data_IF_547474368544
#
_entry.id   IF_547474368544
#
_cell.length_a   1.000
_cell.length_b   1.000
_cell.length_c   1.000
_cell.angle_alpha   90.00
_cell.angle_beta   90.00
_cell.angle_gamma   90.00
#
_symmetry.space_group_name_H-M   'P 1'
#
loop_
_entity.id
_entity.type
_entity.pdbx_description
1 polymer ?
#
# COMPACT_ATOMS: atom_id res chain seq x y z
N UNK A 1 -55.96 -82.23 7.37
CA UNK A 1 -56.85 -80.81 7.05
C UNK A 1 -57.31 -80.26 7.19
N UNK A 2 -57.11 -78.60 6.54
CA UNK A 2 -57.46 -77.52 6.76
C UNK A 2 -57.14 -76.49 7.52
N UNK A 3 -57.16 -75.43 7.89
CA UNK A 3 -57.22 -74.47 6.37
C UNK A 3 -56.64 -72.81 7.18
N UNK A 4 -56.21 -71.82 6.06
CA UNK A 4 -55.42 -71.00 6.71
C UNK A 4 -55.39 -70.26 7.96
N UNK A 5 -55.23 -69.09 8.88
CA UNK A 5 -55.43 -67.54 9.11
C UNK A 5 -54.59 -67.21 9.00
N UNK A 6 -54.45 -65.33 8.44
CA UNK A 6 -53.69 -65.05 8.73
C UNK A 6 -54.10 -63.43 9.64
N UNK A 7 -52.94 -63.11 10.86
CA UNK A 7 -52.84 -61.74 11.30
C UNK A 7 -51.76 -61.22 11.61
N UNK A 8 -51.46 -60.19 10.99
CA UNK A 8 -50.73 -58.95 11.19
C UNK A 8 -50.56 -58.67 12.28
N UNK A 9 -49.59 -57.92 13.00
CA UNK A 9 -49.25 -57.01 13.39
C UNK A 9 -47.73 -56.07 13.83
N UNK A 10 -47.73 -55.02 13.12
CA UNK A 10 -46.74 -54.03 12.83
C UNK A 10 -45.76 -53.59 13.75
N UNK A 11 -44.53 -54.34 13.96
CA UNK A 11 -43.44 -53.59 14.93
C UNK A 11 -43.13 -52.41 14.22
N UNK A 12 -43.50 -51.33 15.44
CA UNK A 12 -43.47 -50.09 15.09
C UNK A 12 -41.93 -49.87 15.36
N UNK A 13 -41.22 -50.10 14.92
CA UNK A 13 -39.67 -49.14 14.98
C UNK A 13 -39.50 -47.90 14.86
N UNK A 14 -39.83 -47.07 15.64
CA UNK A 14 -39.18 -45.64 15.59
C UNK A 14 -38.14 -45.40 15.61
N UNK A 15 -37.26 -45.35 14.36
CA UNK A 15 -35.91 -44.96 13.81
C UNK A 15 -35.99 -43.81 14.30
N UNK A 16 -35.54 -42.98 15.37
CA UNK A 16 -34.92 -41.83 15.39
C UNK A 16 -33.99 -41.39 14.48
N UNK A 17 -34.47 -40.60 13.51
CA UNK A 17 -32.72 -40.55 12.34
C UNK A 17 -32.83 -39.15 13.08
N UNK A 18 -31.65 -39.16 14.17
CA UNK A 18 -30.84 -37.94 13.98
C UNK A 18 -30.31 -37.55 13.33
N UNK A 19 -30.79 -37.11 11.78
CA UNK A 19 -30.31 -36.31 10.94
C UNK A 19 -29.02 -35.16 11.90
N UNK A 20 -27.73 -35.69 12.16
CA UNK A 20 -27.00 -35.15 11.98
C UNK A 20 -26.19 -34.44 10.82
N UNK A 21 -27.20 -32.94 11.01
CA UNK A 21 -26.92 -31.93 10.10
C UNK A 21 -25.55 -31.38 10.68
N UNK A 22 -24.35 -31.85 9.33
CA UNK A 22 -22.89 -32.00 8.93
C UNK A 22 -23.14 -30.58 8.39
N UNK A 23 -23.50 -29.51 9.39
CA UNK A 23 -23.24 -28.36 8.83
C UNK A 23 -21.93 -28.10 8.44
N UNK A 24 -21.28 -28.68 7.40
CA UNK A 24 -20.11 -27.88 6.61
C UNK A 24 -20.23 -26.67 7.11
N UNK A 25 -19.37 -26.02 7.64
CA UNK A 25 -19.27 -24.69 7.60
C UNK A 25 -18.38 -24.79 6.57
N UNK A 26 -19.23 -24.26 5.43
CA UNK A 26 -18.23 -23.68 4.24
C UNK A 26 -17.01 -22.97 4.69
N UNK A 27 -15.79 -23.02 3.99
CA UNK A 27 -14.48 -22.54 4.36
C UNK A 27 -15.09 -21.23 4.18
N UNK A 28 -14.73 -20.15 5.21
CA UNK A 28 -15.02 -18.88 5.38
C UNK A 28 -14.52 -18.46 3.96
N UNK A 29 -14.65 -18.63 2.43
CA UNK A 29 -13.98 -17.64 1.70
C UNK A 29 -13.53 -16.15 2.48
N UNK A 30 -12.09 -16.40 2.20
CA UNK A 30 -11.61 -15.43 2.52
C UNK A 30 -12.12 -13.67 2.35
N UNK A 31 -12.80 -13.08 2.99
CA UNK A 31 -13.44 -12.35 2.46
C UNK A 31 -12.95 -11.04 1.46
N UNK A 32 -13.48 -11.15 0.15
CA UNK A 32 -12.42 -10.35 -0.46
C UNK A 32 -12.23 -9.04 -0.47
N UNK A 33 -11.78 -8.58 -1.14
CA UNK A 33 -11.55 -7.04 -0.59
C UNK A 33 -13.29 -6.12 -0.94
N UNK A 34 -13.21 -4.87 -0.45
CA UNK A 34 -14.66 -4.53 -0.26
C UNK A 34 -14.78 -4.45 -1.89
N UNK A 35 -16.41 -4.73 -2.05
CA UNK A 35 -17.12 -4.53 -3.50
C UNK A 35 -16.40 -3.31 -3.73
N UNK A 36 -16.95 -2.04 -3.26
CA UNK A 36 -16.70 -0.55 -3.86
C UNK A 36 -14.78 -0.41 -4.40
N UNK A 37 -13.91 -1.74 -4.23
CA UNK A 37 -13.03 -1.42 -4.61
C UNK A 37 -13.11 -1.82 -6.51
N UNK A 38 -13.63 -2.83 -6.42
CA UNK A 38 -14.27 -3.48 -8.22
C UNK A 38 -15.47 -2.27 -8.77
N UNK A 39 -15.51 -0.62 -8.38
CA UNK A 39 -16.90 -0.32 -9.11
C UNK A 39 -15.84 1.17 -9.36
N UNK A 40 -15.46 1.58 -8.00
CA UNK A 40 -14.86 3.25 -7.80
C UNK A 40 -14.01 3.59 -7.05
N UNK A 41 -12.63 2.59 -6.91
CA UNK A 41 -11.60 3.01 -6.09
C UNK A 41 -11.13 3.98 -6.06
N UNK A 42 -10.77 4.95 -4.91
CA UNK A 42 -10.38 6.14 -5.14
C UNK A 42 -8.39 6.13 -5.29
N UNK A 43 -8.06 6.61 -5.74
CA UNK A 43 -6.43 6.40 -5.89
C UNK A 43 -5.47 7.88 -5.95
N UNK A 44 -5.07 8.12 -4.80
CA UNK A 44 -4.37 8.97 -4.75
C UNK A 44 -1.98 9.04 -5.17
N UNK A 45 -1.72 9.62 -4.64
CA UNK A 45 -0.41 9.22 -5.08
C UNK A 45 0.39 9.93 -4.13
N UNK A 46 1.51 9.17 -3.25
CA UNK A 46 2.58 9.75 -2.75
C UNK A 46 3.95 9.29 -3.27
N UNK A 47 4.97 10.23 -2.54
CA UNK A 47 6.39 10.04 -3.27
C UNK A 47 7.11 10.40 -1.97
N UNK A 48 8.78 10.12 -2.09
CA UNK A 48 9.87 10.70 -1.33
C UNK A 48 10.60 12.01 -1.59
N UNK A 49 10.47 13.09 -0.46
CA UNK A 49 10.65 14.74 -1.21
C UNK A 49 12.29 14.50 -0.53
N UNK A 50 12.84 14.93 -1.87
CA UNK A 50 14.40 14.95 -1.55
C UNK A 50 14.81 16.10 -1.11
N UNK A 51 15.61 16.09 -0.07
CA UNK A 51 16.50 17.97 0.04
C UNK A 51 16.89 18.03 -1.18
N UNK A 52 16.33 20.01 -1.02
CA UNK A 52 17.05 20.49 -2.77
C UNK A 52 16.20 20.39 -3.84
N UNK A 53 15.66 19.19 -4.09
CA UNK A 53 14.53 19.09 -5.24
C UNK A 53 13.19 19.83 -5.66
N UNK A 54 12.27 19.92 -6.59
CA UNK A 54 11.69 20.46 -6.82
C UNK A 54 10.55 19.85 -6.18
N UNK A 55 9.29 20.17 -5.89
CA UNK A 55 8.38 19.74 -4.86
C UNK A 55 7.19 20.32 -4.79
N UNK A 56 6.40 20.40 -4.01
CA UNK A 56 5.02 21.38 -3.82
C UNK A 56 4.87 20.94 -2.23
N UNK A 57 3.90 22.26 -1.78
CA UNK A 57 3.90 22.78 -0.34
C UNK A 57 2.42 21.63 -0.09
N UNK A 58 2.19 21.56 1.15
CA UNK A 58 1.27 20.66 1.54
C UNK A 58 -0.21 21.37 1.07
N UNK A 59 -0.32 22.60 0.69
CA UNK A 59 -1.82 23.33 -0.14
C UNK A 59 -1.42 23.08 -1.18
N UNK A 60 -0.66 23.02 -2.15
CA UNK A 60 -0.59 22.81 -3.90
C UNK A 60 0.69 23.82 -4.19
N UNK A 61 1.38 24.70 -3.43
CA UNK A 61 2.11 25.79 -4.08
C UNK A 61 3.41 24.66 -4.44
N UNK A 62 4.27 25.47 -5.93
CA UNK A 62 5.40 24.82 -6.53
C UNK A 62 6.37 25.25 -4.97
N UNK A 63 7.21 24.09 -5.03
CA UNK A 63 8.75 25.37 -4.05
C UNK A 63 9.96 24.07 -4.65
N UNK A 64 11.13 24.69 -4.17
CA UNK A 64 12.35 23.60 -3.83
C UNK A 64 12.65 23.63 -2.46
N UNK A 65 12.92 22.42 -2.22
CA UNK A 65 12.83 21.66 -0.72
C UNK A 65 14.48 22.04 -0.27
N UNK A 66 14.50 23.43 -0.14
CA UNK A 66 15.98 24.36 0.20
C UNK A 66 15.44 25.64 1.25
N UNK A 67 16.22 26.34 1.83
CA UNK A 67 16.48 27.40 2.33
C UNK A 67 17.56 27.28 3.84
N UNK A 68 17.01 28.10 4.18
CA UNK A 68 17.94 28.26 5.74
C UNK A 68 17.27 27.12 6.91
N UNK A 69 18.06 26.57 7.23
CA UNK A 69 18.41 25.44 7.84
C UNK A 69 17.72 25.45 9.60
N UNK A 70 16.63 25.57 9.71
CA UNK A 70 15.73 26.26 11.14
C UNK A 70 15.45 25.24 12.04
N UNK A 71 15.39 23.92 10.86
CA UNK A 71 14.15 22.47 11.91
C UNK A 71 15.19 21.63 11.83
N UNK A 72 15.38 20.98 13.32
CA UNK A 72 16.09 19.52 13.16
C UNK A 72 15.06 18.46 12.88
N UNK A 73 15.54 17.74 12.13
CA UNK A 73 15.09 15.99 12.34
C UNK A 73 15.96 15.43 13.47
N UNK A 74 15.48 15.42 14.33
CA UNK A 74 15.52 14.36 15.84
C UNK A 74 15.21 13.06 15.76
N UNK A 75 15.69 11.80 16.06
CA UNK A 75 15.45 10.51 16.08
C UNK A 75 14.83 10.43 17.86
N UNK A 76 14.13 8.79 18.41
CA UNK A 76 13.71 8.78 19.65
C UNK A 76 14.16 8.93 20.88
N UNK A 77 15.64 9.50 20.46
CA UNK A 77 16.81 9.73 21.39
C UNK A 77 16.77 10.89 21.86
N UNK A 78 16.37 12.03 21.09
CA UNK A 78 16.14 13.30 20.59
C UNK A 78 17.75 14.24 19.96
N UNK A 79 18.31 12.85 19.69
CA UNK A 79 19.55 13.28 18.76
C UNK A 79 18.99 13.61 17.14
N UNK A 80 19.99 14.89 16.96
CA UNK A 80 19.93 15.16 15.92
C UNK A 80 20.35 14.74 14.61
N UNK A 81 19.54 13.93 13.66
CA UNK A 81 19.83 13.50 12.30
C UNK A 81 20.49 14.51 11.03
N UNK A 82 19.65 15.50 11.36
CA UNK A 82 20.26 16.54 9.94
C UNK A 82 19.52 17.81 10.92
N UNK A 83 19.65 19.24 10.12
CA UNK A 83 18.69 20.15 9.79
C UNK A 83 18.78 20.59 8.17
N UNK A 84 17.37 20.75 7.89
CA UNK A 84 16.65 21.07 6.95
C UNK A 84 16.18 22.64 7.17
N UNK A 85 15.34 22.96 6.10
CA UNK A 85 14.46 24.36 5.99
C UNK A 85 13.16 23.75 6.34
N UNK A 86 12.44 24.16 6.83
CA UNK A 86 10.90 24.12 7.72
C UNK A 86 10.42 23.61 6.35
N UNK A 87 10.17 23.77 5.47
CA UNK A 87 8.95 23.66 3.91
C UNK A 87 9.82 22.12 3.86
N UNK A 88 11.18 21.54 3.94
CA UNK A 88 11.17 20.16 4.28
C UNK A 88 11.22 19.37 5.05
N UNK A 89 11.12 19.93 6.26
CA UNK A 89 10.80 18.99 7.52
C UNK A 89 9.44 19.05 7.24
N UNK A 90 8.18 19.83 6.66
CA UNK A 90 6.56 19.45 6.98
C UNK A 90 6.80 18.62 5.97
N UNK A 91 7.01 18.54 4.21
CA UNK A 91 7.38 17.71 3.85
C UNK A 91 7.74 16.36 3.76
N UNK A 92 8.89 16.00 4.90
CA UNK A 92 9.36 14.75 5.04
C UNK A 92 7.96 14.28 6.39
N UNK A 93 7.07 14.78 6.83
CA UNK A 93 6.63 14.48 8.18
C UNK A 93 5.67 14.38 7.28
N UNK A 94 4.53 14.93 6.04
CA UNK A 94 3.89 15.10 5.67
C UNK A 94 3.65 13.53 4.70
N UNK A 95 5.11 13.03 3.75
CA UNK A 95 4.99 12.20 3.29
C UNK A 95 5.36 10.80 3.94
N UNK A 96 5.72 10.68 5.27
CA UNK A 96 6.07 9.86 6.09
C UNK A 96 7.44 9.59 6.13
N UNK A 97 8.45 9.67 4.64
CA UNK A 97 9.42 9.76 4.31
C UNK A 97 10.20 10.76 3.82
N UNK A 98 11.93 10.71 3.76
CA UNK A 98 12.37 12.16 3.07
C UNK A 98 14.17 11.42 2.92
N UNK A 99 14.44 12.08 2.06
CA UNK A 99 15.69 11.59 1.70
C UNK A 99 16.79 13.22 1.76
N UNK A 100 17.76 13.16 2.08
CA UNK A 100 18.74 14.10 2.60
C UNK A 100 19.25 14.41 1.48
N UNK A 101 20.24 15.15 0.89
CA UNK A 101 20.89 15.75 0.35
C UNK A 101 22.28 14.75 0.36
N UNK A 102 22.94 14.27 1.81
CA UNK A 102 23.76 13.56 1.85
C UNK A 102 23.75 12.11 1.49
N UNK A 103 22.62 11.78 1.40
CA UNK A 103 22.00 10.61 0.48
C UNK A 103 21.34 9.69 1.89
N UNK A 104 21.32 10.41 3.27
CA UNK A 104 20.32 9.93 4.24
C UNK A 104 19.03 9.76 4.24
N UNK A 105 18.95 8.50 3.77
CA UNK A 105 17.44 8.23 4.25
C UNK A 105 16.66 8.14 5.83
N UNK A 106 15.74 9.35 5.73
CA UNK A 106 14.98 9.12 7.25
C UNK A 106 13.10 8.46 6.75
N UNK A 107 12.80 8.28 7.76
CA UNK A 107 11.05 7.63 8.11
C UNK A 107 10.84 8.08 8.98
N UNK A 108 9.43 8.77 9.44
CA UNK A 108 8.90 8.90 10.32
C UNK A 108 8.37 8.07 11.41
N UNK A 109 8.94 7.59 12.44
CA UNK A 109 8.93 6.71 13.90
C UNK A 109 7.81 6.60 14.60
N UNK A 110 7.71 8.09 14.83
CA UNK A 110 6.85 7.97 16.28
C UNK A 110 5.82 9.60 16.06
N UNK A 111 4.97 9.73 16.52
CA UNK A 111 4.37 10.88 16.20
C UNK A 111 4.29 11.38 14.66
N UNK A 112 4.62 13.04 14.53
CA UNK A 112 4.61 13.82 13.61
C UNK A 112 6.28 14.14 13.47
N UNK A 113 7.04 14.12 14.19
CA UNK A 113 8.32 14.98 14.46
C UNK A 113 9.47 14.23 14.64
N UNK A 114 9.32 12.77 14.88
CA UNK A 114 10.31 11.74 15.69
C UNK A 114 10.67 11.14 13.95
N UNK A 115 11.76 10.69 13.71
CA UNK A 115 12.25 9.85 12.40
C UNK A 115 13.03 9.18 12.62
N UNK A 116 13.57 8.06 12.28
CA UNK A 116 14.60 6.67 11.86
C UNK A 116 15.13 7.30 10.74
N UNK A 117 16.35 7.36 11.32
CA UNK A 117 17.37 7.13 9.51
C UNK A 117 17.27 5.31 9.37
N UNK A 118 16.84 5.02 7.99
CA UNK A 118 16.85 4.05 7.75
C UNK A 118 17.98 3.27 7.12
N UNK A 119 18.55 2.05 7.19
CA UNK A 119 19.39 0.81 6.72
C UNK A 119 18.94 1.01 4.97
N UNK A 120 19.65 1.68 4.21
CA UNK A 120 19.52 1.64 2.66
C UNK A 120 19.90 0.34 2.15
N UNK A 121 20.37 -0.59 2.65
CA UNK A 121 20.63 -2.05 2.05
C UNK A 121 19.75 -3.08 2.52
N UNK A 122 18.69 -2.34 2.99
CA UNK A 122 17.28 -3.06 3.72
C UNK A 122 16.39 -2.11 3.15
N UNK A 123 16.13 -1.21 3.28
CA UNK A 123 14.70 -0.35 2.88
C UNK A 123 15.57 0.84 1.86
N UNK A 124 15.87 0.78 0.65
CA UNK A 124 16.61 1.73 0.01
C UNK A 124 15.58 2.84 -0.52
N UNK A 125 14.31 2.46 -0.43
CA UNK A 125 12.75 3.51 -0.13
C UNK A 125 12.21 3.90 0.34
N UNK A 126 12.39 3.81 1.08
CA UNK A 126 11.41 3.74 2.82
C UNK A 126 10.60 2.64 3.23
N UNK A 127 10.40 2.16 4.52
CA UNK A 127 9.35 1.46 5.41
C UNK A 127 7.83 2.45 5.29
N UNK A 128 7.07 1.65 4.77
CA UNK A 128 5.74 1.99 5.02
C UNK A 128 5.40 0.95 6.78
N UNK A 129 4.35 1.37 6.96
CA UNK A 129 3.64 0.80 7.72
C UNK A 129 4.06 -0.58 8.67
N UNK A 130 3.83 -0.98 9.59
CA UNK A 130 4.60 -1.97 10.13
C UNK A 130 5.64 -2.62 9.60
N UNK A 131 6.47 -1.79 9.05
CA UNK A 131 7.97 -2.83 8.67
C UNK A 131 7.87 -2.82 7.54
N UNK A 132 7.02 -2.65 6.28
CA UNK A 132 7.19 -3.29 5.39
C UNK A 132 8.17 -2.85 4.30
N UNK A 133 9.12 -3.22 3.13
CA UNK A 133 9.76 -2.15 2.32
C UNK A 133 8.86 -1.53 1.80
N UNK A 134 9.10 -0.03 1.32
CA UNK A 134 8.22 0.23 0.56
C UNK A 134 8.90 0.11 -0.98
N UNK A 135 8.37 -0.43 -2.30
CA UNK A 135 9.49 -0.51 -3.77
C UNK A 135 8.79 0.28 -4.97
N UNK A 136 9.38 1.12 -5.32
CA UNK A 136 8.63 2.15 -6.17
C UNK A 136 8.09 1.36 -7.30
N UNK A 137 6.57 1.79 -7.59
CA UNK A 137 6.09 1.93 -8.43
C UNK A 137 5.03 0.45 -8.57
N UNK A 138 5.24 -0.35 -7.11
CA UNK A 138 4.50 -1.72 -7.21
C UNK A 138 3.53 -1.63 -5.19
N UNK A 139 4.05 -0.34 -4.80
CA UNK A 139 3.28 -0.35 -3.23
C UNK A 139 2.26 0.33 -3.03
N UNK A 140 1.34 0.14 -3.16
CA UNK A 140 0.69 1.06 -2.24
C UNK A 140 -0.18 0.94 -0.76
N UNK A 141 0.05 2.27 -0.61
CA UNK A 141 -1.05 2.05 0.94
C UNK A 141 -2.67 1.91 0.78
N UNK A 142 -3.38 1.62 2.09
CA UNK A 142 -4.53 0.79 1.80
C UNK A 142 -4.82 1.19 3.67
N UNK A 143 -5.94 1.14 4.34
CA UNK A 143 -6.16 1.33 5.46
C UNK A 143 -7.15 -0.15 5.86
N UNK A 144 -7.99 -0.47 4.81
CA UNK A 144 -8.98 -1.30 4.76
C UNK A 144 -9.09 -2.58 3.97
N UNK A 145 -7.57 -2.85 3.31
CA UNK A 145 -7.09 -3.91 2.48
C UNK A 145 -6.10 -4.44 3.44
N UNK A 146 -5.92 -6.41 3.65
CA UNK A 146 -4.99 -6.74 4.67
C UNK A 146 -3.51 -6.47 3.87
N UNK A 147 -2.47 -6.08 4.28
CA UNK A 147 -0.99 -5.84 4.03
C UNK A 147 0.04 -7.08 3.20
N UNK A 148 0.33 -7.20 2.61
CA UNK A 148 0.98 -7.96 1.84
C UNK A 148 -0.23 -8.72 0.41
N UNK A 149 -1.84 -8.14 0.54
CA UNK A 149 -2.37 -8.61 -0.47
C UNK A 149 -2.08 -8.07 -2.00
N UNK A 150 -1.55 -9.03 -3.17
CA UNK A 150 -1.65 -8.75 -4.19
C UNK A 150 -2.88 -8.04 -4.92
N UNK A 151 -3.26 -6.86 -5.63
CA UNK A 151 -3.93 -5.96 -6.37
C UNK A 151 -3.28 -5.91 -7.87
N UNK A 152 -4.54 -6.22 -8.82
CA UNK A 152 -4.65 -5.84 -9.82
C UNK A 152 -5.16 -4.64 -10.36
N UNK A 153 -4.77 -3.55 -10.70
CA UNK A 153 -5.73 -1.90 -11.09
C UNK A 153 -5.59 -2.18 -13.01
N UNK A 154 -6.74 -2.05 -13.30
CA UNK A 154 -7.26 -2.36 -14.56
C UNK A 154 -5.97 -1.24 -15.40
N UNK A 155 -6.62 -0.06 -14.86
CA UNK A 155 -5.81 1.26 -15.42
C UNK A 155 -4.52 1.23 -15.05
N UNK A 156 -3.65 0.99 -14.82
CA UNK A 156 -2.11 0.39 -14.72
C UNK A 156 -1.82 -0.69 -15.49
N UNK A 157 -2.57 -1.11 -16.16
CA UNK A 157 -1.87 -2.62 -17.32
C UNK A 157 -1.95 -1.53 -18.09
N UNK A 158 -0.40 -1.85 -18.79
CA UNK A 158 0.09 -1.08 -20.02
C UNK A 158 0.40 0.52 -19.93
N UNK A 159 0.18 1.09 -18.41
CA UNK A 159 0.58 2.36 -18.02
C UNK A 159 1.94 2.40 -18.00
N UNK A 160 2.57 3.38 -19.17
CA UNK A 160 3.62 4.12 -19.58
C UNK A 160 4.25 4.60 -18.29
N UNK A 161 5.49 4.50 -17.72
CA UNK A 161 5.84 5.34 -16.34
C UNK A 161 6.60 5.98 -16.61
N UNK A 162 7.16 6.89 -16.00
CA UNK A 162 8.49 8.07 -16.51
C UNK A 162 9.90 7.39 -16.97
N UNK A 163 10.14 6.20 -17.11
CA UNK A 163 11.37 5.85 -17.31
C UNK A 163 10.87 5.41 -18.70
N UNK A 164 9.86 5.00 -19.10
CA UNK A 164 9.40 4.43 -20.69
C UNK A 164 8.75 3.09 -20.50
N UNK A 165 8.57 2.42 -19.17
CA UNK A 165 8.63 0.98 -19.01
C UNK A 165 7.15 1.10 -18.19
N UNK A 166 6.82 -0.17 -19.25
CA UNK A 166 5.13 -0.32 -19.09
C UNK A 166 4.38 -1.31 -17.74
N UNK A 167 3.78 -0.30 -16.95
CA UNK A 167 3.18 -1.51 -15.92
C UNK A 167 2.33 -2.37 -16.33
N UNK A 168 2.16 -3.52 -14.89
CA UNK A 168 0.90 -4.67 -15.47
C UNK A 168 -0.05 -4.56 -14.67
N UNK A 169 -0.62 -3.64 -14.06
CA UNK A 169 -1.59 -3.47 -13.58
C UNK A 169 -1.28 -3.55 -11.58
N UNK A 170 -0.21 -4.88 -11.78
CA UNK A 170 0.26 -5.63 -10.32
C UNK A 170 0.72 -4.61 -9.21
N UNK A 171 0.05 -4.95 -7.82
CA UNK A 171 0.84 -3.68 -7.14
C UNK A 171 0.43 -4.94 -5.76
N UNK A 172 1.14 -4.13 -4.64
CA UNK A 172 0.70 -4.92 -2.95
C UNK A 172 0.39 -3.80 -2.04
N UNK A 173 -0.22 -3.96 -1.58
CA UNK A 173 -0.42 -3.02 -0.13
C UNK A 173 0.57 -3.17 0.72
N UNK A 174 1.42 -2.20 0.67
CA UNK A 174 3.10 -2.21 1.60
C UNK A 174 2.74 -1.28 2.90
N UNK A 175 1.81 0.01 2.94
CA UNK A 175 1.61 0.96 3.73
C UNK A 175 0.14 1.25 4.15
N UNK A 176 0.34 2.08 4.97
CA UNK A 176 -1.23 2.60 5.65
C UNK A 176 -0.98 4.64 5.60
N UNK A 177 -2.06 5.35 5.46
CA UNK A 177 -1.78 6.55 5.52
C UNK A 177 -2.71 6.93 6.58
N UNK A 178 -2.55 8.07 7.45
CA UNK A 178 -3.10 8.77 7.96
C UNK A 178 -4.31 9.53 7.57
N UNK A 179 -4.75 9.99 6.68
CA UNK A 179 -5.79 10.43 5.95
C UNK A 179 -6.52 9.36 4.66
N UNK A 180 -6.27 8.26 5.07
CA UNK A 180 -7.12 7.72 4.10
C UNK A 180 -7.88 6.92 4.70
N UNK A 181 -9.25 7.06 3.69
CA UNK A 181 -10.57 5.81 4.18
C UNK A 181 -10.49 4.90 3.95
N UNK A 182 -11.99 4.10 3.65
CA UNK A 182 -12.32 2.88 3.43
C UNK A 182 -12.00 2.79 1.79
N UNK A 183 -12.27 1.76 0.78
CA UNK A 183 -12.30 2.03 -0.79
C UNK A 183 -10.77 2.92 -1.20
N UNK A 184 -10.19 3.53 -0.48
CA UNK A 184 -8.83 3.96 -1.49
C UNK A 184 -7.74 3.21 -1.14
N UNK A 185 -6.68 3.67 -2.82
CA UNK A 185 -5.28 3.45 -2.53
C UNK A 185 -4.30 4.40 -2.24
N UNK A 186 -3.57 4.58 -1.92
CA UNK A 186 -2.24 5.85 -2.45
C UNK A 186 -0.94 5.00 -2.93
N UNK A 187 -0.85 5.64 -4.30
CA UNK A 187 0.29 4.88 -4.98
C UNK A 187 1.68 4.97 -4.77
N UNK A 188 2.44 4.74 -4.53
CA UNK A 188 4.05 5.16 -4.06
C UNK A 188 4.99 5.15 -5.90
N UNK A 189 4.99 6.55 -5.70
CA UNK A 189 5.46 6.65 -7.20
C UNK A 189 6.80 7.55 -7.30
N UNK A 190 7.87 7.69 -6.20
CA UNK A 190 9.12 7.76 -5.45
C UNK A 190 9.53 8.92 -6.00
N UNK A 191 8.62 9.89 -6.91
CA UNK A 191 9.30 11.14 -6.83
C UNK A 191 8.16 12.12 -7.34
N UNK A 192 8.57 13.29 -7.08
CA UNK A 192 7.19 14.40 -7.14
C UNK A 192 7.37 15.05 -8.91
N UNK A 193 8.53 14.53 -9.50
CA UNK A 193 8.29 14.52 -10.80
C UNK A 193 7.44 13.13 -11.41
N UNK A 194 7.40 12.72 -11.13
CA UNK A 194 6.70 11.41 -11.79
C UNK A 194 5.22 11.47 -11.25
N UNK A 195 4.57 11.82 -9.85
CA UNK A 195 3.44 12.10 -9.54
C UNK A 195 2.98 13.38 -10.68
N UNK A 196 3.80 14.45 -11.16
CA UNK A 196 3.26 15.01 -11.96
C UNK A 196 3.04 14.51 -13.19
N UNK A 197 3.48 13.79 -13.81
CA UNK A 197 3.44 13.23 -14.83
C UNK A 197 2.08 12.25 -14.69
N UNK A 198 2.40 11.49 -13.50
CA UNK A 198 1.21 10.44 -13.27
C UNK A 198 -0.53 10.78 -12.88
N UNK A 199 -0.37 11.89 -12.65
CA UNK A 199 -1.56 12.41 -12.06
C UNK A 199 -2.46 12.86 -13.15
N UNK A 200 -2.08 12.94 -14.97
CA UNK A 200 -2.26 13.07 -15.68
C UNK A 200 -2.55 12.06 -16.90
N UNK A 201 -2.07 11.10 -16.20
CA UNK A 201 -2.55 9.45 -17.32
C UNK A 201 -3.43 8.35 -15.89
N UNK A 202 -3.30 8.66 -14.81
CA UNK A 202 -3.98 7.75 -13.79
C UNK A 202 -5.46 8.61 -13.45
N UNK A 203 -6.61 8.11 -14.01
CA UNK A 203 -7.97 8.38 -13.17
C UNK A 203 -7.74 8.81 -11.74
N UNK A 204 -8.95 9.46 -11.28
CA UNK A 204 -8.73 9.36 -9.65
C UNK A 204 -9.46 8.43 -9.36
N UNK A 205 -10.21 7.64 -10.33
CA UNK A 205 -11.31 6.35 -10.05
C UNK A 205 -10.26 5.47 -10.57
N UNK A 206 -10.20 4.40 -10.27
CA UNK A 206 -9.79 3.17 -10.73
C UNK A 206 -10.41 1.98 -10.15
N UNK A 207 -10.28 0.76 -10.87
CA UNK A 207 -11.31 -0.54 -10.89
C UNK A 207 -9.86 -1.60 -10.21
N UNK A 208 -10.26 -1.88 -9.10
CA UNK A 208 -9.12 -2.90 -8.25
C UNK A 208 -9.89 -4.57 -7.91
N UNK A 209 -8.93 -5.41 -7.95
CA UNK A 209 -9.66 -6.50 -7.55
C UNK A 209 -8.36 -7.50 -6.78
N UNK A 210 -8.91 -7.94 -5.81
CA UNK A 210 -7.69 -8.85 -5.35
C UNK A 210 -7.24 -10.03 -6.31
N UNK A 211 -6.02 -10.29 -6.59
CA UNK A 211 -6.06 -11.34 -7.41
C UNK A 211 -4.54 -11.63 -7.17
N UNK A 212 -4.05 -12.61 -6.98
CA UNK A 212 -2.61 -13.57 -7.49
C UNK A 212 -2.25 -12.86 -9.10
N UNK A 213 -1.33 -11.80 -8.89
CA UNK A 213 -1.03 -11.80 -10.18
C UNK A 213 0.88 -11.57 -10.11
N UNK A 214 1.79 -11.49 -10.80
CA UNK A 214 3.12 -11.42 -10.95
C UNK A 214 3.67 -9.60 -10.54
N UNK A 215 4.39 -9.29 -9.73
CA UNK A 215 4.49 -7.98 -9.29
C UNK A 215 6.16 -8.06 -9.71
N UNK A 216 6.33 -7.25 -11.28
CA UNK A 216 7.57 -7.13 -11.60
C UNK A 216 8.01 -6.01 -10.98
N UNK A 217 9.38 -5.83 -11.09
CA UNK A 217 10.56 -5.21 -11.27
C UNK A 217 10.34 -3.38 -11.82
N UNK A 218 10.34 -2.41 -11.29
CA UNK A 218 10.38 -1.61 -12.22
C UNK A 218 11.66 -0.51 -11.75
N UNK A 219 12.51 -0.66 -10.65
CA UNK A 219 13.72 -0.08 -10.34
C UNK A 219 14.68 -0.09 -11.79
N UNK A 220 15.36 0.23 -12.02
CA UNK A 220 16.06 1.01 -13.15
C UNK A 220 17.19 1.59 -12.52
N UNK A 221 18.19 2.13 -13.17
CA UNK A 221 19.67 2.24 -12.81
C UNK A 221 19.19 3.93 -12.41
N UNK A 222 18.66 4.68 -13.40
CA UNK A 222 18.05 5.77 -13.10
C UNK A 222 17.29 6.41 -11.78
N UNK A 223 16.17 4.99 -11.32
CA UNK A 223 15.83 5.11 -10.35
C UNK A 223 17.01 4.89 -9.45
N UNK A 224 17.90 4.27 -8.80
CA UNK A 224 18.78 4.09 -8.17
C UNK A 224 19.44 5.79 -8.21
N UNK A 225 20.17 5.85 -9.23
CA UNK A 225 20.85 7.13 -8.94
C UNK A 225 20.07 8.62 -8.72
N UNK A 226 18.80 8.43 -9.07
CA UNK A 226 17.95 9.33 -8.13
C UNK A 226 17.80 8.95 -6.84
N UNK A 227 17.80 7.72 -6.24
CA UNK A 227 17.82 7.65 -5.12
C UNK A 227 19.07 7.37 -4.08
N UNK A 228 20.13 8.08 -4.98
CA UNK A 228 21.36 8.05 -4.48
C UNK A 228 21.96 6.73 -3.90
N UNK A 229 21.65 5.40 -4.62
CA UNK A 229 22.38 4.07 -4.71
C UNK A 229 22.97 3.69 -5.51
N UNK A 230 24.37 3.57 -4.97
CA UNK A 230 25.65 2.79 -6.23
C UNK A 230 25.21 1.34 -6.20
#
# INVERSE_FOLDING_TARGET
MKQASISTTLLSICALMLCCSMALASPLDKRGISSCYKKNARITQYWIPKEGDKDMTNNGDSVTLSGSKSKKIKDRKGKTIAKVSKTTFEKFQMEGTGLLKSGTMVNLDSGNSIFMKLDRGKTPYGLGSNGNRLVPWVSVASNDIKKGTKLYIKEMDGLVLPDGKKHNGCVRVDDEGWSMGGCQLDFFVLQFSAYKVLTKKIPSKVHVVAKSCTIKDYVTSSVKKWAVLH
#
